data_IF_703418984021
#
_entry.id   IF_703418984021
#
_cell.length_a   1.000
_cell.length_b   1.000
_cell.length_c   1.000
_cell.angle_alpha   90.00
_cell.angle_beta   90.00
_cell.angle_gamma   90.00
#
_symmetry.space_group_name_H-M   'P 1'
#
loop_
_entity.id
_entity.type
_entity.pdbx_description
1 polymer ?
#
# COMPACT_ATOMS: atom_id res chain seq x y z
N UNK A 1 -14.57 -0.94 0.62
CA UNK A 1 -13.03 -1.34 1.18
C UNK A 1 -13.17 -1.00 2.52
N UNK A 2 -13.41 -2.22 3.89
CA UNK A 2 -12.81 -1.72 5.25
C UNK A 2 -11.86 -1.63 5.02
N UNK A 3 -11.07 -0.70 5.19
CA UNK A 3 -9.93 -0.41 5.89
C UNK A 3 -9.03 -0.98 7.14
N UNK A 4 -9.84 -0.78 7.76
CA UNK A 4 -9.47 -1.35 9.30
C UNK A 4 -9.42 -2.82 9.37
N UNK A 5 -10.27 -3.54 8.51
CA UNK A 5 -10.78 -5.03 8.21
C UNK A 5 -9.36 -5.63 7.59
N UNK A 6 -9.12 -4.62 6.14
CA UNK A 6 -8.07 -5.16 5.20
C UNK A 6 -6.56 -5.04 6.13
N UNK A 7 -6.22 -4.01 6.65
CA UNK A 7 -5.49 -3.83 7.66
C UNK A 7 -5.05 -5.26 8.54
N UNK A 8 -6.06 -5.42 9.34
CA UNK A 8 -6.33 -6.37 10.44
C UNK A 8 -5.67 -8.06 10.07
N UNK A 9 -6.25 -8.76 8.45
CA UNK A 9 -5.88 -9.93 7.86
C UNK A 9 -5.29 -9.20 6.98
N UNK A 10 -4.28 -8.69 6.20
CA UNK A 10 -3.56 -8.48 5.12
C UNK A 10 -1.68 -8.87 6.16
N UNK A 11 -1.31 -9.51 4.88
CA UNK A 11 0.17 -9.33 5.17
C UNK A 11 0.52 -8.53 4.16
N UNK A 12 -0.09 -8.24 3.43
CA UNK A 12 1.19 -7.12 2.29
C UNK A 12 -0.15 -6.65 1.29
N UNK A 13 -0.54 -5.47 1.35
CA UNK A 13 -1.70 -4.57 0.28
C UNK A 13 -0.47 -4.11 -0.96
N UNK A 14 -1.42 -4.43 -2.19
CA UNK A 14 -0.91 -4.09 -3.20
C UNK A 14 -1.99 -2.34 -3.92
N UNK A 15 -1.31 -1.41 -4.12
CA UNK A 15 -1.69 -0.21 -3.75
C UNK A 15 -1.92 0.05 -5.75
N UNK A 16 -2.82 0.04 -6.25
CA UNK A 16 -3.29 0.61 -7.90
C UNK A 16 -3.45 1.68 -7.84
N UNK A 17 -3.30 2.50 -9.15
CA UNK A 17 -3.38 3.91 -9.23
C UNK A 17 -3.45 3.90 -10.85
N UNK A 18 -4.02 4.88 -11.13
CA UNK A 18 -4.65 4.41 -12.85
C UNK A 18 -3.86 3.53 -13.92
N UNK A 19 -5.01 2.25 -13.21
CA UNK A 19 -4.67 1.08 -13.75
C UNK A 19 -3.23 0.08 -13.86
N UNK A 20 -2.17 1.10 -13.00
CA UNK A 20 -1.14 0.22 -12.48
C UNK A 20 -0.81 0.13 -11.26
N UNK A 21 0.21 -0.77 -11.11
CA UNK A 21 0.70 -1.23 -9.60
C UNK A 21 1.80 0.32 -9.40
N UNK A 22 1.51 1.04 -8.51
CA UNK A 22 2.27 2.05 -7.81
C UNK A 22 3.03 1.59 -6.81
N UNK A 23 2.28 1.05 -5.70
CA UNK A 23 3.01 0.25 -4.67
C UNK A 23 2.58 -1.16 -3.96
N UNK A 24 3.93 -1.47 -3.14
CA UNK A 24 3.43 -2.79 -2.43
C UNK A 24 3.99 -2.21 -0.88
N UNK A 25 2.77 -2.68 0.20
CA UNK A 25 3.45 -2.52 1.40
C UNK A 25 2.86 -3.44 2.14
N UNK A 26 3.46 -3.58 3.20
CA UNK A 26 3.48 -4.26 4.71
C UNK A 26 2.56 -3.47 5.35
N UNK A 27 0.92 -3.74 5.73
CA UNK A 27 0.16 -2.98 6.80
C UNK A 27 0.96 -3.24 8.56
N UNK A 28 2.21 -3.46 8.40
CA UNK A 28 2.79 -3.60 9.68
C UNK A 28 3.82 -2.38 9.76
N UNK A 29 4.13 -1.96 8.47
CA UNK A 29 4.83 -0.49 8.28
C UNK A 29 4.57 0.69 7.82
N UNK A 30 3.02 0.59 7.41
CA UNK A 30 2.36 1.69 7.39
C UNK A 30 1.20 1.59 7.59
N UNK A 31 0.44 3.24 7.74
CA UNK A 31 -0.09 3.30 8.95
C UNK A 31 -1.71 3.26 7.56
N UNK A 32 -3.06 3.18 8.02
CA UNK A 32 -4.05 3.07 6.93
C UNK A 32 -4.10 4.41 6.13
N UNK A 33 -4.07 5.17 7.06
CA UNK A 33 -3.94 6.67 5.91
C UNK A 33 -2.47 6.91 5.15
N UNK A 34 -1.18 6.39 4.69
CA UNK A 34 -0.60 6.26 4.38
C UNK A 34 -0.69 5.69 3.01
N UNK A 35 -1.56 4.45 3.49
CA UNK A 35 -2.00 3.66 2.05
C UNK A 35 -3.23 4.44 1.51
N UNK A 36 -4.11 5.36 1.46
CA UNK A 36 -4.91 6.05 1.18
C UNK A 36 -3.85 7.08 0.73
N UNK A 37 -2.82 7.68 1.44
CA UNK A 37 -2.62 9.17 1.08
C UNK A 37 -1.66 8.27 -0.87
N UNK A 38 -1.11 7.52 -0.58
CA UNK A 38 -0.21 6.95 -1.88
C UNK A 38 -1.29 6.34 -3.19
N UNK A 39 -2.16 5.93 -2.78
CA UNK A 39 -3.38 5.36 -3.29
C UNK A 39 -4.29 6.68 -3.98
N UNK A 40 -4.39 7.95 -3.19
CA UNK A 40 -4.85 9.11 -3.93
C UNK A 40 -3.75 9.94 -4.79
N UNK A 41 -2.62 10.02 -4.36
CA UNK A 41 -1.18 10.42 -5.06
C UNK A 41 -0.67 11.55 -3.88
N UNK A 42 -1.21 11.56 -3.12
CA UNK A 42 -1.21 12.69 -1.72
C UNK A 42 0.17 12.23 -1.18
N UNK A 43 0.60 11.29 -0.86
CA UNK A 43 1.94 10.32 -0.64
C UNK A 43 2.71 10.18 -1.87
N UNK A 44 3.86 10.01 -1.93
CA UNK A 44 5.39 9.38 -3.24
C UNK A 44 5.24 7.53 -2.57
N UNK A 45 5.16 7.05 -3.32
CA UNK A 45 4.90 5.63 -3.42
C UNK A 45 6.41 5.21 -2.53
N UNK A 46 7.10 4.09 -1.92
CA UNK A 46 8.20 3.91 -1.49
C UNK A 46 8.53 3.24 -2.27
N UNK A 47 10.53 3.47 -2.65
CA UNK A 47 11.00 3.62 -3.50
C UNK A 47 11.08 1.75 -3.89
N UNK A 48 11.53 1.42 -5.29
CA UNK A 48 10.99 0.28 -5.78
C UNK A 48 11.80 -0.86 -5.10
N UNK A 49 12.63 -0.89 -4.20
CA UNK A 49 13.72 -1.54 -3.83
C UNK A 49 13.61 -2.65 -2.90
N UNK A 50 12.45 -2.74 -1.66
CA UNK A 50 12.25 -3.86 -1.02
C UNK A 50 11.71 -4.89 -0.95
N UNK A 51 10.27 -4.56 -1.85
CA UNK A 51 9.06 -5.36 -1.48
C UNK A 51 8.46 -6.59 -3.51
N UNK A 52 9.81 -6.92 -3.74
CA UNK A 52 9.29 -7.49 -5.38
C UNK A 52 9.89 -8.81 -4.78
N UNK A 53 10.63 -9.32 -4.39
CA UNK A 53 11.16 -10.39 -4.16
C UNK A 53 10.19 -11.80 -3.23
N UNK A 54 9.29 -11.94 -4.18
CA UNK A 54 8.92 -13.31 -3.94
C UNK A 54 7.61 -13.52 -4.92
#
# INVERSE_FOLDING_TARGET
HNMPHVFEVSDRIHIHRLGRRIAVINPRDYSMSDAVAIMTGAMEPPPIEEQQAA
#
